data_IF_413719912438
#
_entry.id   IF_413719912438
#
_cell.length_a   1.000
_cell.length_b   1.000
_cell.length_c   1.000
_cell.angle_alpha   90.00
_cell.angle_beta   90.00
_cell.angle_gamma   90.00
#
_symmetry.space_group_name_H-M   'P 1'
#
loop_
_entity.id
_entity.type
_entity.pdbx_description
1 polymer ?
#
# COMPACT_ATOMS: atom_id res chain seq x y z
N UNK A 1 20.90 -5.69 8.02
CA UNK A 1 19.41 -5.37 7.32
C UNK A 1 18.72 -4.60 8.69
N UNK A 2 18.62 -3.19 8.20
CA UNK A 2 17.26 -2.61 9.10
C UNK A 2 15.82 -3.27 8.37
N UNK A 3 15.05 -3.09 9.14
CA UNK A 3 13.53 -2.84 8.58
C UNK A 3 13.38 -1.81 7.41
N UNK A 4 14.03 -0.88 7.18
CA UNK A 4 13.67 0.04 5.91
C UNK A 4 14.72 -0.64 4.74
N UNK A 5 15.50 -1.06 5.25
CA UNK A 5 16.46 -1.40 3.92
C UNK A 5 15.47 -2.92 3.45
N UNK A 6 15.40 -3.73 4.10
CA UNK A 6 14.36 -5.17 3.62
C UNK A 6 12.78 -4.65 3.15
N UNK A 7 12.52 -3.43 3.22
CA UNK A 7 11.26 -2.92 2.58
C UNK A 7 12.01 -2.23 0.77
N UNK A 8 13.06 -1.29 1.20
CA UNK A 8 13.80 -0.89 -0.38
C UNK A 8 14.09 -2.21 -1.07
N UNK A 9 14.50 -3.08 -0.64
CA UNK A 9 14.66 -4.26 -1.53
C UNK A 9 13.85 -5.03 -2.65
N UNK A 10 12.89 -4.62 -2.38
CA UNK A 10 11.26 -4.97 -3.30
C UNK A 10 11.63 -3.46 -4.40
N UNK A 11 12.11 -3.87 -5.55
CA UNK A 11 12.30 -2.78 -6.46
C UNK A 11 10.82 -2.37 -7.02
N UNK A 12 9.78 -2.72 -6.60
CA UNK A 12 8.74 -1.79 -7.16
C UNK A 12 8.54 -0.56 -6.38
N UNK A 13 9.24 -0.49 -4.88
CA UNK A 13 9.44 0.71 -3.92
C UNK A 13 10.50 1.49 -4.47
N UNK A 14 11.38 1.33 -5.69
CA UNK A 14 12.71 2.16 -6.17
C UNK A 14 12.12 3.54 -6.29
N UNK A 15 10.61 3.79 -7.01
CA UNK A 15 10.21 5.08 -6.96
C UNK A 15 9.39 5.78 -5.80
N UNK A 16 9.40 5.05 -4.81
CA UNK A 16 8.73 5.73 -3.80
C UNK A 16 9.89 6.49 -2.74
N UNK A 17 9.76 7.80 -2.48
CA UNK A 17 10.98 8.18 -1.70
C UNK A 17 11.16 8.11 -0.01
N UNK A 18 12.00 7.96 0.55
CA UNK A 18 12.07 7.44 1.39
C UNK A 18 11.49 7.82 2.73
N UNK A 19 11.33 9.43 2.67
CA UNK A 19 10.08 10.18 3.42
C UNK A 19 8.89 9.64 3.43
N UNK A 20 8.17 9.13 2.48
CA UNK A 20 7.07 8.28 2.17
C UNK A 20 7.50 6.83 3.01
N UNK A 21 8.06 6.10 2.78
CA UNK A 21 8.77 4.98 3.50
C UNK A 21 8.37 4.87 4.85
N UNK A 22 9.25 5.78 5.12
CA UNK A 22 9.02 6.30 6.90
C UNK A 22 7.80 7.08 7.40
N UNK A 23 7.03 7.53 6.20
CA UNK A 23 5.50 7.92 6.75
C UNK A 23 4.37 6.64 7.04
N UNK A 24 4.56 5.55 6.43
CA UNK A 24 4.08 4.10 6.53
C UNK A 24 4.14 3.44 7.63
N UNK A 25 5.88 3.56 8.07
CA UNK A 25 6.63 2.68 9.44
C UNK A 25 6.34 3.61 10.17
N UNK A 26 6.37 4.82 10.49
CA UNK A 26 5.65 5.83 12.01
C UNK A 26 4.12 5.49 11.40
N UNK A 27 3.15 5.59 10.54
CA UNK A 27 1.61 5.28 10.72
C UNK A 27 1.49 3.95 11.44
N UNK A 28 2.47 2.96 11.51
CA UNK A 28 2.09 1.51 11.63
C UNK A 28 3.11 0.86 13.19
N UNK A 29 3.76 2.31 13.87
CA UNK A 29 4.27 2.58 14.94
C UNK A 29 5.77 1.43 14.99
N UNK A 30 6.22 1.71 13.87
CA UNK A 30 7.54 0.51 13.36
C UNK A 30 8.79 1.67 13.39
N UNK A 31 9.48 1.26 14.49
CA UNK A 31 11.23 1.81 14.00
C UNK A 31 11.59 1.13 12.97
N UNK A 32 12.22 2.12 11.70
CA UNK A 32 12.61 1.58 10.63
C UNK A 32 14.25 1.12 10.63
N UNK A 33 14.71 1.93 11.76
CA UNK A 33 16.03 1.92 11.82
C UNK A 33 16.39 0.42 13.00
N UNK A 34 16.05 0.15 13.12
CA UNK A 34 15.49 -1.29 13.75
C UNK A 34 16.12 -2.48 13.19
N UNK A 35 16.91 -3.35 13.80
CA UNK A 35 17.64 -4.56 13.09
C UNK A 35 16.96 -5.37 12.35
N UNK A 36 16.42 -6.15 11.11
CA UNK A 36 15.27 -6.88 10.76
C UNK A 36 15.53 -8.20 10.91
N UNK A 37 14.40 -8.36 11.70
CA UNK A 37 14.60 -10.31 12.75
C UNK A 37 13.32 -10.99 11.88
N UNK A 38 13.08 -12.25 11.81
CA UNK A 38 11.92 -12.81 11.48
C UNK A 38 10.55 -12.47 12.26
N UNK A 39 10.84 -11.73 13.37
CA UNK A 39 9.60 -11.16 14.14
C UNK A 39 8.70 -9.79 13.41
N UNK A 40 9.60 -9.33 12.89
CA UNK A 40 9.21 -8.01 11.75
C UNK A 40 8.81 -8.06 10.45
N UNK A 41 8.79 -9.49 10.15
CA UNK A 41 8.15 -9.81 9.20
C UNK A 41 6.92 -9.47 8.52
N UNK A 42 5.95 -9.80 9.81
CA UNK A 42 4.77 -9.52 9.64
C UNK A 42 4.88 -7.90 9.68
N UNK A 43 5.41 -7.02 10.34
CA UNK A 43 5.74 -5.47 10.09
C UNK A 43 5.98 -5.03 8.93
N UNK A 44 7.37 -5.39 8.52
CA UNK A 44 7.62 -5.41 6.74
C UNK A 44 6.58 -5.77 6.00
N UNK A 45 5.53 -6.55 5.99
CA UNK A 45 4.79 -7.31 4.72
C UNK A 45 3.50 -6.36 5.26
N UNK A 46 2.74 -5.40 5.60
CA UNK A 46 2.10 -4.66 6.34
C UNK A 46 2.15 -3.48 5.57
N UNK A 47 3.72 -3.22 6.13
CA UNK A 47 4.17 -1.66 5.27
C UNK A 47 3.87 -1.50 4.06
N UNK A 48 4.55 -3.15 3.29
CA UNK A 48 4.86 -2.80 1.87
C UNK A 48 3.29 -3.19 1.02
N UNK A 49 2.02 -3.85 2.14
CA UNK A 49 0.79 -4.04 1.61
C UNK A 49 0.19 -2.62 1.76
N UNK A 50 0.34 -1.25 2.69
CA UNK A 50 0.30 -0.24 2.34
C UNK A 50 1.09 0.81 1.20
N UNK A 51 2.55 0.40 0.86
CA UNK A 51 2.97 0.85 -0.30
C UNK A 51 2.24 0.41 -1.61
N UNK A 52 1.76 -1.08 -1.79
CA UNK A 52 1.16 -1.39 -2.88
C UNK A 52 0.01 0.03 -3.31
N UNK A 53 -0.59 -0.20 -2.16
CA UNK A 53 -1.70 0.67 -2.47
C UNK A 53 -1.32 2.31 -2.99
N UNK A 54 -0.75 3.07 -2.18
CA UNK A 54 0.14 4.04 -2.87
C UNK A 54 0.61 4.17 -4.10
N UNK A 55 1.14 3.43 -4.44
CA UNK A 55 1.79 3.05 -5.77
C UNK A 55 0.55 2.45 -6.76
N UNK A 56 -0.49 2.02 -6.23
CA UNK A 56 -2.45 1.62 -7.17
C UNK A 56 -2.70 3.18 -7.40
N UNK A 57 -2.01 4.18 -6.50
CA UNK A 57 -2.65 5.66 -6.83
C UNK A 57 -2.35 6.45 -8.04
N UNK A 58 -0.60 6.11 -8.04
CA UNK A 58 -0.02 6.77 -8.80
C UNK A 58 -0.58 6.86 -10.05
N UNK A 59 -0.56 7.90 -11.04
CA UNK A 59 -0.82 8.11 -12.14
C UNK A 59 -0.20 7.52 -13.08
N UNK A 60 -0.73 7.02 -14.36
CA UNK A 60 0.27 6.48 -15.59
C UNK A 60 1.16 7.78 -15.63
N UNK A 61 2.36 7.65 -15.70
CA UNK A 61 3.41 8.65 -16.55
C UNK A 61 3.58 7.83 -17.87
N UNK A 62 3.63 8.67 -18.70
CA UNK A 62 4.19 8.59 -19.81
C UNK A 62 4.99 9.68 -20.64
N UNK A 63 6.40 9.78 -21.01
CA UNK A 63 7.02 10.25 -21.67
C UNK A 63 7.69 10.07 -22.97
N UNK A 64 7.01 10.57 -24.34
CA UNK A 64 7.60 10.50 -25.49
C UNK A 64 7.31 8.48 -25.68
N UNK A 65 8.13 7.74 -25.48
CA UNK A 65 8.10 6.02 -25.58
C UNK A 65 7.81 5.42 -24.50
N UNK A 66 8.56 6.30 -23.93
CA UNK A 66 8.31 5.41 -22.29
C UNK A 66 6.77 5.74 -21.01
N UNK A 67 6.30 4.35 -21.23
CA UNK A 67 5.52 4.52 -20.47
C UNK A 67 5.79 3.50 -19.00
N UNK A 68 5.42 3.97 -18.15
CA UNK A 68 5.05 3.16 -16.66
C UNK A 68 3.58 3.20 -16.04
N UNK A 69 2.86 1.78 -16.75
CA UNK A 69 2.05 1.56 -16.15
C UNK A 69 2.15 0.17 -15.30
N UNK A 70 1.26 0.56 -13.76
CA UNK A 70 1.53 -0.30 -12.69
C UNK A 70 -0.11 -0.72 -12.97
N UNK A 71 -0.15 -2.17 -12.78
CA UNK A 71 -1.00 -2.82 -12.75
C UNK A 71 -1.88 -2.70 -11.03
N UNK A 72 -2.81 -2.03 -11.54
CA UNK A 72 -3.03 -1.52 -9.73
C UNK A 72 -4.05 -2.88 -9.84
N UNK A 73 -4.72 -3.74 -10.37
CA UNK A 73 -5.74 -4.73 -10.28
C UNK A 73 -4.59 -5.61 -9.28
N UNK A 74 -3.33 -6.09 -9.97
CA UNK A 74 -2.20 -6.85 -9.01
C UNK A 74 -1.97 -6.52 -8.19
N UNK A 75 -1.49 -5.32 -7.71
CA UNK A 75 -0.80 -4.29 -6.41
C UNK A 75 -2.01 -4.38 -5.54
N UNK A 76 -3.43 -4.01 -5.85
CA UNK A 76 -4.64 -4.16 -4.88
C UNK A 76 -4.86 -5.80 -4.38
N UNK A 77 -4.60 -6.73 -5.29
CA UNK A 77 -4.93 -8.08 -4.63
C UNK A 77 -3.73 -8.41 -4.06
N UNK A 78 -2.40 -8.16 -4.13
CA UNK A 78 -0.85 -8.51 -3.02
C UNK A 78 -1.50 -7.62 -1.91
N UNK A 79 -1.69 -6.46 -1.75
CA UNK A 79 -2.27 -5.92 -1.14
C UNK A 79 -3.32 -6.48 -0.04
N UNK A 80 -4.41 -7.11 -0.48
CA UNK A 80 -5.30 -7.55 -0.23
C UNK A 80 -4.94 -9.01 0.53
N UNK A 81 -4.07 -9.77 -0.08
CA UNK A 81 -3.83 -10.88 0.33
C UNK A 81 -3.21 -11.14 1.48
N UNK A 82 -1.88 -9.81 1.62
CA UNK A 82 -0.79 -9.64 3.20
C UNK A 82 -2.05 -9.38 4.03
N UNK A 83 -3.29 -8.51 4.07
CA UNK A 83 -4.28 -8.27 4.86
C UNK A 83 -4.98 -8.72 5.25
N UNK A 84 -5.31 -9.98 4.44
CA UNK A 84 -5.78 -11.06 4.89
C UNK A 84 -5.46 -12.17 5.62
N UNK A 85 -3.61 -12.13 5.33
CA UNK A 85 -2.47 -13.05 6.21
C UNK A 85 -2.77 -12.42 7.44
N UNK A 86 -2.64 -11.66 7.95
CA UNK A 86 -2.60 -10.90 9.14
C UNK A 86 -3.61 -10.61 9.73
N UNK A 87 -4.89 -10.37 9.14
CA UNK A 87 -6.09 -10.36 9.61
C UNK A 87 -6.47 -8.67 10.03
N UNK A 88 -5.40 -7.78 9.24
CA UNK A 88 -5.27 -6.06 9.59
C UNK A 88 -6.45 -5.62 9.17
N UNK A 89 -6.90 -4.73 10.23
CA UNK A 89 -8.24 -3.80 10.20
C UNK A 89 -8.18 -2.98 8.50
N UNK A 90 -7.45 -2.73 7.85
CA UNK A 90 -7.15 -2.23 6.13
C UNK A 90 -8.13 -3.02 5.73
N UNK A 91 -8.40 -4.36 5.40
CA UNK A 91 -9.28 -5.16 4.78
C UNK A 91 -10.19 -4.78 5.05
N UNK A 92 -11.22 -4.15 5.86
CA UNK A 92 -12.57 -3.68 5.64
C UNK A 92 -12.51 -2.63 5.13
N UNK A 93 -11.62 -1.55 4.74
CA UNK A 93 -11.95 -0.45 4.16
C UNK A 93 -11.60 -0.45 2.49
N UNK A 94 -11.32 -1.68 2.51
CA UNK A 94 -10.86 -2.15 0.90
C UNK A 94 -12.54 -2.14 0.17
N UNK A 95 -13.04 -3.02 0.96
CA UNK A 95 -14.48 -3.23 0.35
C UNK A 95 -15.19 -2.52 -0.62
N UNK A 96 -16.19 -2.19 -0.92
CA UNK A 96 -16.79 -1.68 -1.80
C UNK A 96 -18.22 -0.57 -0.69
N UNK A 97 -17.22 0.59 -0.76
CA UNK A 97 -17.86 1.60 0.55
C UNK A 97 -19.51 1.82 -0.83
N UNK A 98 -20.78 1.38 0.26
CA UNK A 98 -22.10 1.27 -0.59
C UNK A 98 -22.02 2.99 -0.31
N UNK A 99 -22.57 3.29 -1.42
CA UNK A 99 -22.26 4.92 -1.39
C UNK A 99 -24.09 4.79 -1.24
N UNK A 100 -24.79 5.15 -0.48
CA UNK A 100 -26.07 5.48 -0.36
C UNK A 100 -26.32 6.72 -0.53
N UNK A 101 -26.43 6.71 -1.96
CA UNK A 101 -27.20 8.19 -2.71
C UNK A 101 -28.20 7.89 -2.25
N UNK A 102 -28.90 8.91 -1.32
CA UNK A 102 -30.20 9.41 -0.92
C UNK A 102 -31.05 10.11 -2.10
N UNK A 103 -31.43 9.26 -2.85
CA UNK A 103 -32.33 9.89 -4.23
C UNK A 103 -33.88 10.18 -3.43
N UNK A 104 -33.75 11.29 -2.64
CA UNK A 104 -35.08 12.14 -2.62
C UNK A 104 -36.05 12.57 -3.83
N UNK A 105 -36.65 11.31 -4.70
CA UNK A 105 -37.31 11.60 -5.37
C UNK A 105 -38.62 12.51 -5.13
N UNK A 106 -38.24 14.05 -5.39
CA UNK A 106 -39.09 14.90 -5.46
C UNK A 106 -40.47 14.88 -6.54
N UNK A 107 -41.32 13.98 -5.71
CA UNK A 107 -42.47 13.78 -6.59
C UNK A 107 -43.00 14.96 -6.75
N UNK A 108 -43.52 15.40 -8.01
CA UNK A 108 -43.81 16.63 -8.69
C UNK A 108 -45.53 16.48 -8.27
#
# INVERSE_FOLDING_TARGET
MTILEAIQANPLFSMVTLEHINSKLIGRIIDGAANYTENDLQSVELVSADLYLDIALLPEFKEGQLSIKYNVSDLKARAKSIYTKYDDAKLSEMGPKIINVNVNAINA
#
